data_IF_089020665589
#
_entry.id   IF_089020665589
#
_cell.length_a   1.000
_cell.length_b   1.000
_cell.length_c   1.000
_cell.angle_alpha   90.00
_cell.angle_beta   90.00
_cell.angle_gamma   90.00
#
_symmetry.space_group_name_H-M   'P 1'
#
loop_
_entity.id
_entity.type
_entity.pdbx_description
1 polymer ?
#
# COMPACT_ATOMS: atom_id res chain seq x y z
N UNK A 1 13.79 -17.12 -14.56
CA UNK A 1 13.30 -15.74 -13.82
C UNK A 1 12.52 -15.12 -14.30
N UNK A 2 12.07 -14.58 -15.96
CA UNK A 2 11.12 -14.36 -16.26
C UNK A 2 9.84 -15.29 -16.31
N UNK A 3 9.91 -15.96 -16.32
CA UNK A 3 8.52 -16.82 -16.72
C UNK A 3 7.61 -17.07 -14.56
N UNK A 4 9.10 -17.04 -13.63
CA UNK A 4 8.31 -17.12 -12.52
C UNK A 4 7.61 -16.24 -11.73
N UNK A 5 8.68 -14.92 -12.20
CA UNK A 5 7.95 -13.66 -11.89
C UNK A 5 6.33 -13.46 -12.30
N UNK A 6 6.15 -13.82 -13.70
CA UNK A 6 4.97 -13.72 -14.66
C UNK A 6 4.02 -14.73 -14.01
N UNK A 7 4.20 -15.59 -13.34
CA UNK A 7 3.22 -17.11 -13.08
C UNK A 7 2.57 -16.41 -11.52
N UNK A 8 3.79 -15.73 -10.41
CA UNK A 8 3.19 -15.44 -9.25
C UNK A 8 2.72 -14.01 -9.64
N UNK A 9 2.76 -13.20 -10.91
CA UNK A 9 1.89 -11.82 -10.87
C UNK A 9 2.44 -10.70 -10.48
N UNK A 10 3.99 -10.80 -10.07
CA UNK A 10 4.77 -9.88 -9.53
C UNK A 10 4.99 -8.87 -10.40
N UNK A 11 5.98 -7.38 -10.02
CA UNK A 11 6.51 -7.03 -11.11
C UNK A 11 7.55 -6.78 -11.07
N UNK A 12 8.43 -7.10 -11.84
CA UNK A 12 9.94 -7.36 -12.43
C UNK A 12 10.76 -5.66 -11.67
N UNK A 13 11.59 -6.00 -10.83
CA UNK A 13 12.14 -4.59 -10.20
C UNK A 13 12.70 -3.80 -10.93
N UNK A 14 13.73 -4.44 -12.49
CA UNK A 14 13.85 -3.75 -13.38
C UNK A 14 13.09 -3.42 -14.51
N UNK A 15 12.88 -1.75 -15.11
CA UNK A 15 11.66 -1.44 -15.64
C UNK A 15 12.17 -1.78 -16.96
N UNK A 16 13.24 -1.92 -17.73
CA UNK A 16 13.30 -2.52 -18.39
C UNK A 16 12.34 -3.83 -18.81
N UNK A 17 12.89 -4.82 -17.75
CA UNK A 17 11.64 -6.01 -17.79
C UNK A 17 10.53 -6.12 -17.48
N UNK A 18 10.64 -5.09 -16.72
CA UNK A 18 8.91 -4.81 -16.18
C UNK A 18 7.88 -4.31 -17.50
N UNK A 19 8.64 -3.26 -17.81
CA UNK A 19 7.37 -2.63 -19.47
C UNK A 19 7.56 -3.90 -20.54
N UNK A 20 7.61 -5.12 -20.26
CA UNK A 20 8.02 -5.87 -21.53
C UNK A 20 7.21 -7.41 -21.16
N UNK A 21 6.76 -7.11 -19.61
CA UNK A 21 5.80 -8.02 -18.54
C UNK A 21 4.44 -8.11 -18.82
N UNK A 22 3.66 -9.17 -19.25
CA UNK A 22 2.44 -9.51 -19.65
C UNK A 22 1.71 -8.93 -20.90
N UNK A 23 2.81 -8.67 -21.94
CA UNK A 23 2.23 -8.31 -23.42
C UNK A 23 1.39 -9.12 -23.85
N UNK A 24 1.19 -10.23 -23.62
CA UNK A 24 -0.06 -10.87 -24.26
C UNK A 24 -1.68 -10.57 -23.22
N UNK A 25 -1.62 -10.34 -21.80
CA UNK A 25 -2.21 -10.07 -21.31
C UNK A 25 -2.86 -8.58 -20.82
N UNK A 26 -3.85 -7.53 -21.43
CA UNK A 26 -4.32 -7.00 -20.92
C UNK A 26 -4.66 -5.86 -19.70
N UNK A 27 -5.03 -7.13 -18.95
CA UNK A 27 -5.85 -6.65 -17.45
C UNK A 27 -4.80 -6.71 -16.45
N UNK A 28 -3.77 -7.23 -16.75
CA UNK A 28 -2.09 -7.28 -16.20
C UNK A 28 -1.30 -6.47 -15.97
N UNK A 29 -1.18 -5.83 -17.76
CA UNK A 29 -0.89 -4.45 -17.67
C UNK A 29 -1.30 -2.87 -17.20
N UNK A 30 -2.49 -3.39 -16.59
CA UNK A 30 -3.16 -2.16 -16.08
C UNK A 30 -2.14 -2.17 -14.60
N UNK A 31 -1.97 -3.36 -14.11
CA UNK A 31 -1.11 -2.84 -13.07
C UNK A 31 0.41 -2.28 -13.01
N UNK A 32 0.97 -2.37 -13.94
CA UNK A 32 2.46 -1.50 -14.57
C UNK A 32 2.22 0.22 -14.30
N UNK A 33 0.63 0.21 -15.06
CA UNK A 33 0.22 1.92 -14.93
C UNK A 33 0.11 2.09 -13.65
N UNK A 34 -0.35 1.08 -12.43
CA UNK A 34 -0.75 1.31 -11.38
C UNK A 34 0.25 1.60 -10.32
N UNK A 35 1.48 0.97 -10.49
CA UNK A 35 2.83 0.63 -9.92
C UNK A 35 3.51 2.45 -10.60
N UNK A 36 3.47 2.57 -11.45
CA UNK A 36 4.10 3.78 -11.83
C UNK A 36 3.44 5.40 -11.12
N UNK A 37 2.52 5.21 -10.60
CA UNK A 37 1.99 6.47 -9.79
C UNK A 37 1.50 5.55 -8.29
N UNK A 38 2.18 4.65 -7.93
CA UNK A 38 2.58 4.49 -6.50
C UNK A 38 3.65 4.99 -5.80
N UNK A 39 3.93 5.18 -4.66
CA UNK A 39 4.53 5.92 -3.56
C UNK A 39 5.27 4.51 -3.34
N UNK A 40 6.50 5.07 -2.76
CA UNK A 40 7.53 3.66 -2.32
C UNK A 40 6.64 4.08 -0.64
N UNK A 41 6.87 2.90 -0.06
CA UNK A 41 6.26 2.94 1.64
C UNK A 41 7.59 3.22 2.29
N UNK A 42 7.65 3.79 3.48
CA UNK A 42 8.49 4.08 4.39
C UNK A 42 9.48 3.14 4.63
N UNK A 43 10.75 2.78 4.98
CA UNK A 43 11.24 1.23 6.05
C UNK A 43 10.77 1.64 7.24
N UNK A 44 10.20 1.23 7.86
CA UNK A 44 10.14 1.59 9.04
C UNK A 44 9.52 0.04 10.27
N UNK A 45 10.12 -0.36 11.37
CA UNK A 45 10.03 -1.38 12.35
C UNK A 45 8.35 -1.54 12.76
N UNK A 46 7.94 0.54 12.91
CA UNK A 46 6.91 0.33 13.45
C UNK A 46 5.25 0.30 12.65
N UNK A 47 5.83 -0.15 10.91
CA UNK A 47 4.33 -0.55 10.14
C UNK A 47 3.56 -1.39 10.61
N UNK A 48 3.87 -2.34 11.69
CA UNK A 48 2.83 -3.33 12.47
C UNK A 48 1.82 -2.41 12.61
N UNK A 49 2.32 -2.06 13.46
CA UNK A 49 1.70 -0.98 14.62
C UNK A 49 0.38 0.28 13.61
N UNK A 50 1.07 1.11 12.71
CA UNK A 50 0.84 1.59 11.53
C UNK A 50 -0.32 1.12 11.15
N UNK A 51 -0.11 -0.15 10.24
CA UNK A 51 -1.60 -0.64 9.75
C UNK A 51 -2.90 -1.30 10.66
N UNK A 52 -2.13 -1.66 11.95
CA UNK A 52 -3.02 -1.46 12.51
C UNK A 52 -3.95 -0.81 12.83
N UNK A 53 -3.59 0.39 12.84
CA UNK A 53 -3.96 1.71 13.58
C UNK A 53 -4.89 2.47 12.37
N UNK A 54 -4.41 2.11 11.35
CA UNK A 54 -5.22 2.65 9.97
C UNK A 54 -6.57 1.05 9.88
N UNK A 55 -5.54 0.37 9.83
CA UNK A 55 -7.18 -0.64 9.73
C UNK A 55 -8.20 -0.28 10.99
N UNK A 56 -8.17 -0.26 11.77
CA UNK A 56 -9.13 0.41 12.65
C UNK A 56 -9.85 1.71 12.40
N UNK A 57 -8.99 2.33 12.37
CA UNK A 57 -9.51 3.69 11.61
C UNK A 57 -10.50 3.80 10.32
N UNK A 58 -9.98 3.00 9.42
CA UNK A 58 -11.17 2.35 8.34
C UNK A 58 -12.68 1.57 9.16
N UNK A 59 -12.34 0.63 9.69
CA UNK A 59 -13.95 0.29 10.53
C UNK A 59 -14.92 1.09 10.95
N UNK A 60 -13.54 2.15 11.75
CA UNK A 60 -15.17 3.60 12.34
C UNK A 60 -15.67 3.74 11.38
N UNK A 61 -14.76 5.00 10.39
CA UNK A 61 -15.38 5.18 9.40
C UNK A 61 -16.46 4.42 8.79
N UNK A 62 -16.30 3.64 9.10
CA UNK A 62 -17.61 2.71 8.00
C UNK A 62 -18.39 1.96 8.85
N UNK A 63 -18.08 1.93 10.09
CA UNK A 63 -19.77 1.80 10.89
C UNK A 63 -19.97 2.98 11.64
N UNK A 64 -19.40 4.18 11.19
CA UNK A 64 -20.39 5.62 11.49
C UNK A 64 -20.34 6.18 12.99
N UNK A 65 -19.32 5.22 13.58
CA UNK A 65 -19.17 5.49 15.24
C UNK A 65 -18.91 6.67 15.64
N UNK A 66 -18.24 7.84 14.80
CA UNK A 66 -18.03 9.35 14.90
C UNK A 66 -17.77 10.26 13.72
N UNK A 67 -18.05 11.54 13.39
CA UNK A 67 -17.51 12.12 12.19
C UNK A 67 -16.60 11.71 12.02
N UNK A 68 -15.77 11.23 10.31
CA UNK A 68 -15.00 11.10 9.84
C UNK A 68 -13.84 11.81 9.84
N UNK A 69 -14.21 12.89 10.04
CA UNK A 69 -12.60 13.69 10.25
C UNK A 69 -12.12 13.90 11.85
N UNK A 70 -12.81 13.91 12.68
CA UNK A 70 -12.69 13.37 14.13
C UNK A 70 -11.80 12.26 13.92
N UNK A 71 -12.24 11.17 13.71
CA UNK A 71 -11.83 9.47 13.12
C UNK A 71 -10.66 9.60 12.78
N UNK A 72 -10.45 10.41 11.68
CA UNK A 72 -8.90 10.76 11.14
C UNK A 72 -7.83 11.74 11.94
N UNK A 73 -8.30 12.67 12.24
CA UNK A 73 -7.56 13.45 13.24
C UNK A 73 -6.72 12.68 14.63
N UNK A 74 -8.11 11.49 15.07
CA UNK A 74 -7.31 10.91 16.22
C UNK A 74 -6.57 10.26 16.19
N UNK A 75 -6.87 9.25 14.98
CA UNK A 75 -5.53 8.49 13.74
C UNK A 75 -4.64 9.27 13.65
N UNK A 76 -4.38 10.07 13.32
CA UNK A 76 -3.07 10.68 12.88
C UNK A 76 -2.47 10.73 14.42
N UNK A 77 -3.00 11.45 15.41
CA UNK A 77 -1.90 11.69 16.67
C UNK A 77 -1.46 10.82 16.80
N UNK A 78 -2.33 9.34 16.86
CA UNK A 78 -1.57 7.85 17.15
C UNK A 78 -0.81 7.48 16.14
N UNK A 79 -0.97 7.52 15.41
CA UNK A 79 0.58 7.18 14.29
C UNK A 79 1.63 8.30 14.75
N UNK A 80 1.32 9.43 14.62
CA UNK A 80 2.24 10.38 15.47
C UNK A 80 3.89 9.93 16.57
N UNK A 81 2.64 9.60 17.88
CA UNK A 81 2.96 8.98 18.61
C UNK A 81 3.69 7.89 18.77
N UNK A 82 3.12 6.74 17.92
CA UNK A 82 4.09 5.63 17.09
C UNK A 82 5.26 5.92 17.00
N UNK A 83 5.26 7.04 16.00
CA UNK A 83 6.78 7.52 15.37
C UNK A 83 7.82 8.23 16.41
N UNK A 84 7.02 8.81 17.44
CA UNK A 84 7.80 9.49 18.49
C UNK A 84 8.55 8.58 19.47
N UNK A 85 7.51 7.04 20.03
CA UNK A 85 8.43 6.20 20.38
C UNK A 85 9.59 5.91 20.15
N UNK A 86 10.77 6.47 19.21
CA UNK A 86 11.78 6.25 18.71
C UNK A 86 13.11 6.17 19.45
#
# INVERSE_FOLDING_TARGET
>A
MKEYIDAFGFLAPRQDIMEQQFAEDPEKRTFIKMYKAAGIREISPEWPRISLTLSDTLRQILVEEEDPQTILNKSAEKIEKIGAEK
#
